data_IF_881928047144
#
_entry.id   IF_881928047144
#
_cell.length_a   1.000
_cell.length_b   1.000
_cell.length_c   1.000
_cell.angle_alpha   90.00
_cell.angle_beta   90.00
_cell.angle_gamma   90.00
#
_symmetry.space_group_name_H-M   'P 1'
#
loop_
_entity.id
_entity.type
_entity.pdbx_description
1 polymer ?
#
# COMPACT_ATOMS: atom_id res chain seq x y z
N UNK A 1 16.69 -8.14 21.76
CA UNK A 1 15.28 -8.53 21.15
C UNK A 1 15.87 -8.27 19.75
N UNK A 2 15.78 -9.23 18.70
CA UNK A 2 15.61 -9.10 17.04
C UNK A 2 14.79 -7.83 16.56
N UNK A 3 15.40 -7.41 15.85
CA UNK A 3 14.08 -5.93 14.99
C UNK A 3 13.03 -6.58 14.14
N UNK A 4 12.25 -5.65 14.65
CA UNK A 4 10.97 -6.79 13.67
C UNK A 4 11.18 -6.84 12.25
N UNK A 5 11.22 -8.19 11.98
CA UNK A 5 11.24 -8.41 10.18
C UNK A 5 10.14 -8.08 9.10
N UNK A 6 9.55 -7.50 9.28
CA UNK A 6 8.06 -6.55 8.75
C UNK A 6 8.54 -4.91 8.62
N UNK A 7 8.78 -4.53 7.46
CA UNK A 7 8.85 -3.07 7.32
C UNK A 7 7.27 -2.61 6.61
N UNK A 8 7.04 -1.62 7.03
CA UNK A 8 5.64 -1.08 6.45
C UNK A 8 6.33 0.14 5.56
N UNK A 9 5.71 -0.60 4.30
CA UNK A 9 5.94 0.78 2.83
C UNK A 9 4.56 1.18 2.69
N UNK A 10 4.00 2.14 2.76
CA UNK A 10 2.64 2.63 2.41
C UNK A 10 3.13 3.68 1.03
N UNK A 11 2.13 3.34 0.69
CA UNK A 11 1.58 4.57 -1.07
C UNK A 11 0.22 5.50 -0.37
N UNK A 12 1.09 6.54 -0.22
CA UNK A 12 0.14 8.05 0.07
C UNK A 12 0.97 8.61 0.96
N UNK A 13 0.01 9.78 1.64
CA UNK A 13 0.63 10.64 2.63
C UNK A 13 -0.73 11.79 3.47
N UNK A 14 -1.19 11.68 3.04
CA UNK A 14 -2.97 11.95 4.18
C UNK A 14 -2.94 10.92 5.15
N UNK A 15 -4.18 11.57 5.81
CA UNK A 15 -4.46 10.84 6.87
C UNK A 15 -4.92 9.68 7.20
N UNK A 16 -5.39 9.33 6.14
CA UNK A 16 -5.01 7.09 5.72
C UNK A 16 -3.70 6.61 5.91
N UNK A 17 -3.04 7.25 5.46
CA UNK A 17 -1.71 7.09 5.42
C UNK A 17 -1.28 6.89 6.63
N UNK A 18 -1.09 8.45 7.53
CA UNK A 18 -0.85 8.01 8.85
C UNK A 18 -1.98 7.02 9.79
N UNK A 19 -3.04 6.93 9.43
CA UNK A 19 -3.85 5.95 10.35
C UNK A 19 -3.19 4.72 10.15
N UNK A 20 -3.23 3.89 9.29
CA UNK A 20 -2.47 2.76 8.66
C UNK A 20 -0.78 2.36 9.31
N UNK A 21 -0.41 3.88 9.62
CA UNK A 21 0.89 3.57 10.03
C UNK A 21 1.19 3.59 11.84
N UNK A 22 -0.13 4.39 12.41
CA UNK A 22 -0.19 4.50 13.41
C UNK A 22 -0.80 2.88 14.15
N UNK A 23 -1.06 2.62 13.44
CA UNK A 23 -1.87 0.95 13.09
C UNK A 23 -0.61 -0.12 13.81
N UNK A 24 0.45 0.13 12.84
CA UNK A 24 1.41 -0.81 12.82
C UNK A 24 2.11 -0.37 14.04
N UNK A 25 2.58 0.66 14.46
CA UNK A 25 3.18 1.71 15.26
C UNK A 25 2.57 1.19 17.24
N UNK A 26 1.10 1.06 16.71
CA UNK A 26 0.60 0.44 18.15
C UNK A 26 0.92 -1.08 18.41
N UNK A 27 0.57 -1.58 17.51
CA UNK A 27 0.43 -2.78 17.18
C UNK A 27 2.11 -3.70 17.49
N UNK A 28 3.15 -3.04 16.77
CA UNK A 28 4.35 -3.81 16.84
C UNK A 28 5.58 -2.88 16.87
N UNK A 29 5.25 -1.48 17.51
CA UNK A 29 6.32 -0.69 17.93
C UNK A 29 7.21 -0.10 16.82
N UNK A 30 6.97 0.03 15.47
CA UNK A 30 7.45 -0.40 14.35
C UNK A 30 7.26 0.86 13.32
N UNK A 31 8.33 1.93 12.67
CA UNK A 31 7.74 3.02 12.02
C UNK A 31 7.78 2.58 10.60
N UNK A 32 6.59 3.40 9.73
CA UNK A 32 6.36 3.22 8.64
C UNK A 32 6.99 4.07 7.78
N UNK A 33 7.33 3.64 6.44
CA UNK A 33 8.07 4.66 4.95
C UNK A 33 6.62 4.53 4.19
N UNK A 34 6.67 5.63 3.74
CA UNK A 34 5.74 6.00 2.95
C UNK A 34 6.62 7.07 1.54
N UNK A 35 5.37 7.07 0.47
CA UNK A 35 5.61 7.69 -0.76
C UNK A 35 4.67 8.02 -0.96
N UNK A 36 4.73 9.57 -1.08
CA UNK A 36 3.10 10.61 -1.57
C UNK A 36 3.80 11.35 -2.84
N UNK A 37 2.67 11.70 -3.33
CA UNK A 37 3.02 13.20 -4.43
C UNK A 37 3.61 14.27 -3.81
N UNK A 38 2.84 14.52 -3.28
CA UNK A 38 2.92 16.04 -2.40
C UNK A 38 3.35 16.22 -1.05
N UNK A 39 3.68 16.70 0.17
CA UNK A 39 3.75 17.13 1.37
C UNK A 39 2.41 17.24 1.65
N UNK A 40 2.06 16.47 3.24
CA UNK A 40 0.63 16.62 3.32
C UNK A 40 0.92 16.42 5.20
N UNK A 41 0.43 17.43 6.04
CA UNK A 41 0.65 17.75 7.48
C UNK A 41 0.51 16.61 8.02
N UNK A 42 -0.53 15.95 7.86
CA UNK A 42 -0.70 14.35 8.87
C UNK A 42 0.33 13.54 8.78
N UNK A 43 1.47 13.68 7.36
CA UNK A 43 2.76 12.70 7.96
C UNK A 43 3.91 13.38 7.33
N UNK A 44 4.09 14.59 7.46
CA UNK A 44 5.16 16.01 7.43
C UNK A 44 5.93 15.65 8.42
N UNK A 45 5.39 16.13 9.44
CA UNK A 45 5.80 16.04 10.54
C UNK A 45 5.51 14.88 11.83
N UNK A 46 5.54 13.42 11.01
CA UNK A 46 5.08 12.48 11.97
C UNK A 46 6.56 11.88 12.38
N UNK A 47 6.59 11.40 13.65
CA UNK A 47 7.53 10.54 14.48
C UNK A 47 7.66 9.23 14.21
N UNK A 48 6.73 8.59 13.78
CA UNK A 48 6.33 7.31 13.09
C UNK A 48 5.93 6.96 11.75
N UNK A 49 6.13 8.58 10.78
CA UNK A 49 5.99 7.87 9.15
C UNK A 49 7.41 8.52 8.84
N UNK A 50 8.25 8.02 7.77
CA UNK A 50 9.37 8.68 6.85
C UNK A 50 8.78 8.56 5.77
N UNK A 51 8.23 9.93 5.33
CA UNK A 51 7.78 10.44 4.00
C UNK A 51 8.64 11.07 2.96
N UNK A 52 8.97 9.78 1.90
CA UNK A 52 9.38 10.44 0.40
C UNK A 52 8.35 10.76 -0.72
N UNK A 53 8.68 11.92 -1.36
CA UNK A 53 7.34 12.44 -1.90
C UNK A 53 8.07 12.78 -3.59
N UNK A 54 7.20 12.09 -4.67
CA UNK A 54 7.54 12.15 -6.05
C UNK A 54 6.60 11.91 -6.46
N UNK A 55 6.61 13.31 -7.14
CA UNK A 55 5.19 13.66 -7.78
C UNK A 55 4.86 13.33 -8.59
N UNK A 56 5.25 11.97 -9.45
CA UNK A 56 4.70 10.96 -10.58
C UNK A 56 4.74 10.00 -9.71
N UNK A 57 4.60 9.48 -7.99
CA UNK A 57 4.28 8.16 -7.83
C UNK A 57 3.01 7.40 -8.30
N UNK A 58 2.05 8.10 -8.66
CA UNK A 58 1.02 7.50 -9.16
C UNK A 58 1.24 6.88 -10.77
N UNK A 59 2.19 7.17 -11.81
CA UNK A 59 2.43 6.21 -12.95
C UNK A 59 2.96 5.06 -12.09
N UNK A 60 2.17 3.40 -12.92
CA UNK A 60 3.00 2.33 -12.35
C UNK A 60 4.23 2.21 -12.79
N UNK A 61 4.83 2.78 -13.56
CA UNK A 61 6.38 2.29 -13.48
C UNK A 61 6.72 3.01 -12.61
N UNK A 62 6.64 4.13 -12.29
CA UNK A 62 7.49 5.18 -11.12
C UNK A 62 7.04 4.43 -10.15
N UNK A 63 5.91 3.98 -9.17
CA UNK A 63 5.86 3.29 -8.50
C UNK A 63 6.37 2.22 -8.24
N UNK A 64 6.39 1.30 -9.45
CA UNK A 64 6.91 0.28 -9.13
C UNK A 64 8.72 0.03 -9.03
N UNK A 65 9.38 1.18 -9.51
CA UNK A 65 10.31 1.59 -9.53
C UNK A 65 11.12 1.79 -8.30
N UNK A 66 10.01 3.02 -7.19
CA UNK A 66 10.16 3.63 -6.60
C UNK A 66 9.82 2.29 -4.82
N UNK A 67 9.31 1.42 -5.14
CA UNK A 67 9.01 0.08 -4.41
C UNK A 67 10.32 -0.65 -4.19
N UNK A 68 10.70 -1.03 -5.78
CA UNK A 68 11.93 -2.12 -6.22
C UNK A 68 12.54 -1.38 -5.46
N UNK A 69 13.32 -0.25 -5.64
CA UNK A 69 14.22 -0.21 -5.16
C UNK A 69 14.37 0.11 -3.88
N UNK A 70 13.56 0.54 -2.83
CA UNK A 70 12.95 0.28 -1.81
C UNK A 70 13.25 -1.05 -1.23
N UNK A 71 12.47 -1.95 -1.83
CA UNK A 71 12.60 -3.21 -1.15
C UNK A 71 14.26 -3.55 -1.16
N UNK A 72 14.67 -3.52 -2.35
CA UNK A 72 16.38 -4.22 -2.34
C UNK A 72 17.11 -3.20 -1.93
N UNK A 73 16.85 -2.54 -0.84
CA UNK A 73 18.19 -1.90 0.06
C UNK A 73 17.30 -2.28 1.40
N UNK A 74 16.28 -2.86 1.84
CA UNK A 74 15.86 -3.62 2.51
C UNK A 74 15.80 -5.51 2.40
N UNK A 75 16.54 -5.71 1.61
CA UNK A 75 16.74 -6.92 1.23
C UNK A 75 16.07 -8.42 2.28
N UNK A 76 16.84 -7.57 3.45
CA UNK A 76 16.79 -8.30 5.09
C UNK A 76 15.35 -8.47 5.64
N UNK A 77 14.64 -7.69 5.05
CA UNK A 77 13.25 -7.58 5.74
C UNK A 77 11.98 -7.89 4.97
N UNK A 78 10.76 -8.20 5.12
CA UNK A 78 9.82 -8.30 4.98
C UNK A 78 9.14 -6.50 4.63
N UNK A 79 8.56 -6.54 3.34
CA UNK A 79 8.27 -4.93 2.92
C UNK A 79 6.93 -5.25 2.88
N UNK A 80 5.59 -5.08 3.57
CA UNK A 80 4.24 -4.95 3.68
C UNK A 80 3.83 -3.57 2.67
N UNK A 81 3.46 -3.88 1.66
CA UNK A 81 3.31 -2.71 0.77
C UNK A 81 1.39 -2.39 1.21
N UNK A 82 1.12 -0.98 1.06
CA UNK A 82 -0.24 -0.91 1.27
C UNK A 82 -0.32 0.28 0.53
N UNK A 83 -1.66 0.82 0.08
CA UNK A 83 -2.54 2.02 -0.97
C UNK A 83 -3.17 2.44 0.05
N UNK A 84 -2.83 3.47 0.46
CA UNK A 84 -3.43 4.12 1.41
C UNK A 84 -4.65 4.89 1.19
N UNK A 85 -4.89 5.16 -0.46
CA UNK A 85 -6.58 5.20 -1.06
C UNK A 85 -6.72 4.34 -2.25
N UNK A 86 -8.22 4.68 -2.56
CA UNK A 86 -8.30 3.40 -3.58
C UNK A 86 -7.68 3.33 -4.66
N UNK A 87 -7.22 4.63 -5.53
CA UNK A 87 -6.27 4.55 -6.07
C UNK A 87 -5.22 3.67 -6.35
N UNK A 88 -4.48 4.37 -5.15
CA UNK A 88 -3.02 3.26 -4.84
C UNK A 88 -3.28 2.09 -4.58
N UNK A 89 -4.48 1.70 -4.08
CA UNK A 89 -4.82 0.36 -3.76
C UNK A 89 -4.68 -0.49 -5.16
N UNK A 90 -5.33 0.54 -6.03
CA UNK A 90 -5.83 -0.08 -7.57
C UNK A 90 -4.14 -0.73 -8.36
N UNK A 91 -3.41 0.65 -8.36
CA UNK A 91 -2.00 0.56 -9.18
C UNK A 91 -1.56 -0.34 -7.89
N UNK A 92 -1.14 -0.72 -6.94
CA UNK A 92 -1.11 -1.86 -6.46
C UNK A 92 -1.20 -3.57 -7.14
N UNK A 93 -2.51 -3.31 -6.88
CA UNK A 93 -2.72 -4.76 -7.96
C UNK A 93 -2.13 -4.51 -9.16
N UNK A 94 -2.24 -3.62 -9.71
CA UNK A 94 -1.62 -3.47 -11.15
C UNK A 94 -0.46 -4.04 -11.52
N UNK A 95 1.17 -3.87 -10.34
CA UNK A 95 1.95 -4.07 -10.52
C UNK A 95 2.52 -5.10 -9.04
N UNK A 96 1.52 -6.02 -8.61
CA UNK A 96 2.32 -6.68 -7.33
C UNK A 96 3.32 -7.61 -7.83
N UNK A 97 3.00 -8.24 -9.03
CA UNK A 97 3.69 -9.66 -9.45
C UNK A 97 4.55 -9.42 -10.34
N UNK A 98 5.09 -8.03 -9.99
CA UNK A 98 6.41 -7.75 -10.65
C UNK A 98 6.97 -7.00 -9.85
N UNK A 99 6.84 -7.37 -8.33
CA UNK A 99 7.29 -6.41 -7.20
C UNK A 99 8.41 -7.42 -6.82
N UNK A 100 9.86 -7.33 -5.71
CA UNK A 100 10.25 -7.93 -5.58
C UNK A 100 10.30 -9.02 -4.35
N UNK A 101 10.62 -10.49 -4.46
CA UNK A 101 9.77 -11.03 -3.38
C UNK A 101 9.73 -11.07 -2.03
N UNK A 102 10.73 -10.25 -1.23
CA UNK A 102 10.55 -9.54 0.06
C UNK A 102 9.55 -8.78 0.12
N UNK A 103 8.79 -8.64 -1.24
CA UNK A 103 7.41 -7.57 -0.81
C UNK A 103 6.17 -8.50 -0.83
N UNK A 104 5.21 -8.07 0.08
CA UNK A 104 3.94 -8.28 0.57
C UNK A 104 2.79 -7.38 -0.05
N UNK A 105 2.31 -7.70 -1.44
CA UNK A 105 0.93 -6.79 -1.49
C UNK A 105 -0.40 -7.71 -1.45
N UNK A 106 -0.67 -7.42 -0.12
CA UNK A 106 -1.96 -8.50 0.06
C UNK A 106 -3.36 -7.78 -1.03
N UNK A 107 -3.11 -7.68 -2.32
CA UNK A 107 -4.04 -7.49 -2.91
C UNK A 107 -4.88 -8.54 -3.56
N UNK A 108 -6.41 -8.37 -4.27
CA UNK A 108 -7.06 -9.21 -5.32
C UNK A 108 -6.05 -8.64 -6.79
N UNK A 109 -6.16 -9.82 -7.68
CA UNK A 109 -6.30 -9.33 -8.92
C UNK A 109 -6.62 -8.28 -9.57
N UNK A 110 -6.06 -7.73 -10.80
CA UNK A 110 -7.33 -6.59 -11.38
C UNK A 110 -8.30 -7.20 -12.00
N UNK A 111 -8.27 -8.36 -12.26
CA UNK A 111 -9.91 -8.97 -12.84
C UNK A 111 -10.77 -9.19 -12.11
N UNK A 112 -10.01 -9.93 -10.42
CA UNK A 112 -10.85 -9.71 -9.20
C UNK A 112 -11.63 -8.35 -9.08
N UNK A 113 -10.72 -7.29 -8.95
CA UNK A 113 -11.28 -5.46 -8.20
C UNK A 113 -12.12 -5.23 -9.60
N UNK A 114 -12.44 -5.21 -11.02
CA UNK A 114 -13.00 -4.84 -11.82
C UNK A 114 -14.54 -5.66 -11.84
N UNK A 115 -14.78 -6.68 -11.18
CA UNK A 115 -15.59 -7.04 -11.42
C UNK A 115 -16.61 -6.58 -9.72
N UNK A 116 -15.30 -5.94 -8.71
CA UNK A 116 -15.81 -5.74 -7.82
C UNK A 116 -16.49 -3.69 -7.45
N UNK A 117 -15.84 -3.22 -8.33
CA UNK A 117 -15.91 -1.79 -7.90
C UNK A 117 -17.18 -1.30 -8.51
N UNK A 118 -17.34 -1.97 -9.11
CA UNK A 118 -19.18 -1.30 -10.43
C UNK A 118 -19.98 -2.30 -9.15
N UNK A 119 -21.06 -1.17 -8.54
CA UNK A 119 -22.19 -1.45 -7.81
C UNK A 119 -22.90 -2.70 -8.52
N UNK A 120 -22.80 -2.58 -10.06
CA UNK A 120 -23.93 -3.50 -10.69
C UNK A 120 -23.26 -4.95 -10.95
N UNK A 121 -21.61 -4.82 -11.12
CA UNK A 121 -21.12 -6.24 -11.13
C UNK A 121 -20.96 -6.52 -9.71
N UNK A 122 -20.87 -5.81 -8.62
CA UNK A 122 -21.14 -6.73 -7.42
C UNK A 122 -21.84 -7.02 -7.14
N UNK A 123 -23.33 -6.49 -7.31
CA UNK A 123 -24.40 -7.02 -6.88
C UNK A 123 -24.36 -8.01 -8.20
N UNK A 124 -24.45 -8.29 -9.42
CA UNK A 124 -24.90 -9.57 -10.01
C UNK A 124 -23.39 -10.92 -8.95
N UNK A 125 -22.89 -10.27 -8.66
CA UNK A 125 -21.88 -11.13 -7.83
C UNK A 125 -22.35 -11.84 -6.85
N UNK A 126 -23.02 -10.97 -5.93
CA UNK A 126 -23.71 -11.01 -4.86
C UNK A 126 -24.90 -12.44 -4.58
N UNK A 127 -25.40 -12.00 -6.41
CA UNK A 127 -26.62 -12.95 -6.45
C UNK A 127 -26.10 -14.12 -7.12
N UNK A 128 -24.92 -14.48 -7.88
CA UNK A 128 -24.35 -16.11 -8.86
C UNK A 128 -23.80 -16.85 -6.96
N UNK A 129 -23.61 -15.71 -5.94
CA UNK A 129 -22.75 -17.06 -4.91
C UNK A 129 -23.84 -16.59 -3.42
N UNK A 130 -25.30 -16.00 -3.67
CA UNK A 130 -26.12 -16.12 -2.61
C UNK A 130 -25.80 -14.96 -1.55
N UNK A 131 -25.14 -14.23 -1.33
CA UNK A 131 -24.88 -13.18 -0.51
C UNK A 131 -25.64 -12.11 -0.53
N UNK A 132 -26.20 -11.51 0.82
CA UNK A 132 -27.50 -11.19 1.17
C UNK A 132 -26.45 -9.54 0.90
N UNK A 133 -27.30 -8.50 0.43
CA UNK A 133 -26.73 -7.18 0.10
C UNK A 133 -27.76 -6.17 0.78
#
# INVERSE_FOLDING_TARGET
MSSPSILPVLIGADMNCYSVARAFHEAYGIESYAFGRWPMGDTMYSKIVHCTYIENVDEPAVLLQTVTDFANAHAEKTCVVLGCTDDYASLLMEIKEKLPQNCIAPYISPALRDKLVSKADFYALCDEYAIPY
#
